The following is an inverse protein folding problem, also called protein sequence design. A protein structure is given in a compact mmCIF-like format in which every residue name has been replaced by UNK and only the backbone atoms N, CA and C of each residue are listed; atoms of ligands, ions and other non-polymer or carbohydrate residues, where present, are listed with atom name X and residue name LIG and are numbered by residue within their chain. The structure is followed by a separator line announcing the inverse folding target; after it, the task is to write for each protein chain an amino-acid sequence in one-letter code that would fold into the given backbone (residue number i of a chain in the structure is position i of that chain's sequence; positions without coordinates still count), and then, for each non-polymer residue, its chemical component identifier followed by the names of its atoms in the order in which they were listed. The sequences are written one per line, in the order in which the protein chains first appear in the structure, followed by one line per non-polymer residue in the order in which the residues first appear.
data_IF_396328426294
#
_entry.id   IF_396328426294
#
_cell.length_a   1.000
_cell.length_b   1.000
_cell.length_c   1.000
_cell.angle_alpha   90.00
_cell.angle_beta   90.00
_cell.angle_gamma   90.00
#
_symmetry.space_group_name_H-M   'P 1'
#
loop_
_entity.id
_entity.type
_entity.pdbx_description
1 polymer ?
#
# COMPACT_ATOMS: atom_id res chain seq x y z
N UNK A 1 -14.16 -10.67 -20.60
CA UNK A 1 -15.23 -9.35 -19.85
C UNK A 1 -14.57 -8.30 -20.21
N UNK A 2 -15.58 -7.57 -21.12
CA UNK A 2 -15.31 -5.95 -21.25
C UNK A 2 -15.65 -4.97 -20.14
N UNK A 3 -14.68 -3.93 -20.33
CA UNK A 3 -14.28 -2.95 -19.47
C UNK A 3 -15.91 -2.03 -18.71
N UNK A 4 -17.02 -2.39 -19.62
CA UNK A 4 -18.23 -1.88 -18.98
C UNK A 4 -19.33 -2.86 -18.49
N UNK A 5 -18.91 -4.26 -19.05
CA UNK A 5 -19.05 -5.34 -17.85
C UNK A 5 -18.94 -5.74 -16.74
N UNK A 6 -17.46 -5.43 -16.47
CA UNK A 6 -16.46 -5.52 -15.12
C UNK A 6 -16.88 -4.33 -14.40
N UNK A 7 -16.99 -2.99 -14.73
CA UNK A 7 -17.90 -1.96 -13.95
C UNK A 7 -19.36 -2.28 -13.84
N UNK A 8 -20.09 -2.93 -14.58
CA UNK A 8 -21.64 -3.36 -14.18
C UNK A 8 -21.49 -4.35 -12.66
N UNK A 9 -20.55 -5.43 -13.05
CA UNK A 9 -20.08 -6.33 -11.92
C UNK A 9 -19.59 -5.79 -10.97
N UNK A 10 -18.62 -4.84 -10.72
CA UNK A 10 -18.15 -4.43 -9.75
C UNK A 10 -18.51 -3.10 -8.96
N UNK A 11 -19.38 -2.61 -9.99
CA UNK A 11 -19.94 -1.24 -9.43
C UNK A 11 -21.59 -1.07 -9.54
N UNK A 12 -22.23 -2.10 -10.08
CA UNK A 12 -23.56 -2.15 -10.44
C UNK A 12 -24.51 -1.07 -11.48
N UNK A 13 -23.22 -0.67 -12.28
CA UNK A 13 -23.19 1.02 -13.28
C UNK A 13 -22.23 0.22 -14.43
N UNK A 14 -22.42 0.19 -15.93
CA UNK A 14 -21.52 -0.18 -17.12
C UNK A 14 -21.07 1.76 -17.27
N UNK A 15 -21.90 2.58 -16.71
CA UNK A 15 -21.86 3.64 -17.04
C UNK A 15 -20.13 4.47 -16.25
N UNK A 16 -19.26 4.79 -16.66
CA UNK A 16 -17.97 4.81 -16.12
C UNK A 16 -17.81 6.49 -15.60
N UNK A 17 -18.93 7.28 -15.64
CA UNK A 17 -19.31 8.27 -15.20
C UNK A 17 -19.59 8.31 -13.48
N UNK A 18 -20.39 7.26 -13.29
CA UNK A 18 -21.01 6.73 -12.06
C UNK A 18 -20.07 5.81 -11.57
N UNK A 19 -19.38 4.98 -11.88
CA UNK A 19 -18.56 4.38 -11.43
C UNK A 19 -17.65 5.37 -10.63
N UNK A 20 -17.42 6.55 -11.12
CA UNK A 20 -16.43 7.84 -10.34
C UNK A 20 -17.02 8.23 -9.87
N UNK A 21 -18.59 8.33 -9.61
CA UNK A 21 -19.64 9.18 -8.66
C UNK A 21 -19.27 10.82 -9.53
N UNK A 22 -19.70 10.73 -10.62
CA UNK A 22 -19.38 12.27 -11.15
C UNK A 22 -20.06 12.31 -12.27
N UNK A 23 -20.72 13.38 -12.57
CA UNK A 23 -21.18 13.71 -13.74
C UNK A 23 -20.82 13.67 -15.32
N UNK A 24 -21.58 13.66 -15.91
CA UNK A 24 -21.36 13.61 -17.76
C UNK A 24 -20.18 14.99 -18.00
N UNK A 25 -20.92 15.95 -17.57
CA UNK A 25 -20.43 17.32 -17.87
C UNK A 25 -19.24 17.57 -17.09
N UNK A 26 -18.91 17.16 -16.21
CA UNK A 26 -17.42 16.80 -15.30
C UNK A 26 -16.05 17.22 -15.89
N UNK A 27 -15.49 18.31 -15.39
CA UNK A 27 -14.28 19.03 -15.62
C UNK A 27 -13.33 17.64 -15.35
N UNK A 28 -11.77 17.85 -16.19
CA UNK A 28 -11.02 16.99 -15.71
C UNK A 28 -10.51 17.05 -14.46
N UNK A 29 -10.73 18.33 -13.78
CA UNK A 29 -10.65 18.14 -12.26
C UNK A 29 -11.63 17.35 -11.41
N UNK A 30 -12.70 17.65 -11.61
CA UNK A 30 -13.61 16.71 -11.38
C UNK A 30 -13.83 15.24 -11.58
N UNK A 31 -13.23 14.95 -12.59
CA UNK A 31 -12.87 13.55 -12.52
C UNK A 31 -11.99 13.21 -12.02
N UNK A 32 -10.98 13.79 -11.71
CA UNK A 32 -9.96 13.51 -10.86
C UNK A 32 -10.05 13.60 -9.23
N UNK A 33 -11.53 14.32 -8.64
CA UNK A 33 -11.52 14.43 -7.65
C UNK A 33 -12.71 13.32 -7.23
N UNK A 34 -13.19 12.84 -8.19
CA UNK A 34 -14.39 12.12 -8.07
C UNK A 34 -13.62 10.39 -7.97
N UNK A 35 -12.54 10.15 -8.92
CA UNK A 35 -11.88 8.82 -8.30
C UNK A 35 -11.20 8.87 -7.59
N UNK A 36 -10.59 10.13 -7.02
CA UNK A 36 -10.11 10.16 -5.95
C UNK A 36 -10.62 9.53 -4.68
N UNK A 37 -12.27 10.17 -4.57
CA UNK A 37 -12.74 9.35 -3.36
C UNK A 37 -13.52 8.27 -3.56
N UNK A 38 -13.55 7.66 -4.42
CA UNK A 38 -13.88 6.41 -5.35
C UNK A 38 -13.11 5.46 -4.67
N UNK A 39 -11.56 5.83 -5.29
CA UNK A 39 -10.38 5.39 -4.82
C UNK A 39 -10.24 4.63 -3.14
N UNK A 40 -10.63 5.76 -2.42
CA UNK A 40 -10.19 5.57 -1.10
C UNK A 40 -11.59 4.38 -0.69
N UNK A 41 -12.61 4.67 -1.28
CA UNK A 41 -13.42 3.58 -0.72
C UNK A 41 -13.35 2.19 -0.97
N UNK A 42 -12.79 1.72 -2.50
CA UNK A 42 -12.60 0.16 -2.93
C UNK A 42 -11.29 0.00 -2.39
N UNK A 43 -10.29 0.64 -1.70
CA UNK A 43 -8.82 0.75 -1.08
C UNK A 43 -8.75 -0.84 -0.48
N UNK A 44 -7.60 -1.68 -0.98
CA UNK A 44 -7.26 -3.10 -0.41
C UNK A 44 -7.06 -2.84 1.09
N UNK A 45 -5.89 -1.67 1.35
CA UNK A 45 -5.92 -1.66 3.00
C UNK A 45 -6.97 -1.07 4.00
N UNK A 46 -8.31 -0.63 3.05
CA UNK A 46 -9.52 -0.93 4.00
C UNK A 46 -10.28 -2.06 3.85
N UNK A 47 -10.13 -3.02 3.50
CA UNK A 47 -10.90 -4.28 3.46
C UNK A 47 -10.54 -5.04 3.98
N UNK A 48 -11.50 -5.53 4.99
CA UNK A 48 -11.26 -7.03 5.86
C UNK A 48 -10.51 -7.85 4.38
N UNK A 49 -9.62 -8.86 5.25
CA UNK A 49 -8.82 -9.76 4.97
C UNK A 49 -9.44 -10.72 3.76
N UNK A 50 -10.71 -10.82 4.36
CA UNK A 50 -11.64 -11.80 3.15
C UNK A 50 -12.09 -11.21 1.84
N UNK A 51 -12.26 -9.99 2.08
CA UNK A 51 -12.53 -8.66 0.71
C UNK A 51 -11.52 -8.37 -0.11
N UNK A 52 -10.16 -8.41 0.38
CA UNK A 52 -9.23 -7.79 0.04
C UNK A 52 -9.26 -8.53 -1.62
N UNK A 53 -9.46 -9.30 -2.19
CA UNK A 53 -9.28 -9.55 -3.09
C UNK A 53 -10.33 -8.74 -4.00
N UNK A 54 -11.33 -9.04 -3.50
CA UNK A 54 -12.47 -8.08 -4.51
C UNK A 54 -12.11 -6.66 -4.58
N UNK A 55 -11.78 -5.99 -3.16
CA UNK A 55 -11.64 -4.75 -3.17
C UNK A 55 -10.12 -4.50 -3.92
N UNK A 56 -9.41 -5.24 -4.42
CA UNK A 56 -8.43 -4.67 -5.50
C UNK A 56 -8.71 -5.30 -6.60
N UNK A 57 -9.55 -5.97 -6.88
CA UNK A 57 -10.29 -6.37 -8.44
C UNK A 57 -11.17 -4.84 -8.76
N UNK A 58 -11.87 -4.24 -7.73
CA UNK A 58 -13.01 -3.45 -8.25
C UNK A 58 -11.66 -2.29 -8.05
N UNK A 59 -10.88 -2.01 -7.53
CA UNK A 59 -9.78 -0.82 -7.21
C UNK A 59 -9.38 -1.15 -8.71
N UNK A 60 -8.57 -2.30 -9.37
CA UNK A 60 -8.35 -1.94 -10.83
C UNK A 60 -9.19 -1.46 -11.74
N UNK A 61 -10.07 -1.93 -11.94
CA UNK A 61 -11.51 -1.25 -12.81
C UNK A 61 -12.03 -0.37 -12.44
N UNK A 62 -11.70 0.55 -11.35
CA UNK A 62 -11.92 1.86 -11.07
C UNK A 62 -10.77 2.57 -11.70
N UNK A 63 -9.42 2.11 -11.82
CA UNK A 63 -7.93 2.46 -12.54
C UNK A 63 -8.74 2.65 -13.99
N UNK A 64 -8.72 1.39 -14.37
CA UNK A 64 -9.54 1.55 -15.82
C UNK A 64 -10.43 2.72 -16.46
N UNK A 65 -11.39 2.42 -15.55
CA UNK A 65 -12.52 3.97 -15.49
C UNK A 65 -12.00 5.30 -15.87
N UNK A 66 -10.68 5.39 -14.48
CA UNK A 66 -10.45 6.67 -15.22
C UNK A 66 -9.54 6.85 -16.10
N UNK A 67 -9.01 5.85 -16.73
CA UNK A 67 -7.65 5.87 -17.54
C UNK A 67 -8.47 6.84 -18.39
N UNK A 68 -9.73 6.07 -18.99
CA UNK A 68 -10.66 6.46 -20.29
C UNK A 68 -10.97 7.90 -20.35
N UNK A 69 -11.56 8.05 -19.06
CA UNK A 69 -12.37 9.39 -18.48
C UNK A 69 -11.36 10.66 -18.77
N UNK A 70 -10.08 10.19 -18.35
CA UNK A 70 -8.96 11.40 -17.85
C UNK A 70 -7.85 12.18 -18.87
N UNK A 71 -8.51 10.93 -20.18
CA UNK A 71 -7.81 11.16 -21.21
C UNK A 71 -9.17 11.42 -22.48
N UNK A 72 -8.61 13.08 -22.86
CA UNK A 72 -9.74 13.70 -24.10
C UNK A 72 -10.02 13.68 -25.18
N UNK A 73 -9.38 12.58 -25.41
CA UNK A 73 -9.51 12.09 -26.96
C UNK A 73 -10.08 10.48 -26.38
N UNK A 74 -9.73 9.65 -25.73
CA UNK A 74 -10.47 8.52 -25.31
C UNK A 74 -12.00 8.93 -24.57
N UNK A 75 -12.25 9.82 -23.80
CA UNK A 75 -13.39 10.34 -22.93
C UNK A 75 -14.02 10.88 -24.16
N UNK A 76 -13.62 12.05 -25.23
CA UNK A 76 -14.74 11.77 -26.32
C UNK A 76 -14.76 10.99 -27.41
N UNK A 77 -14.25 9.89 -27.56
CA UNK A 77 -14.63 8.47 -28.30
C UNK A 77 -15.91 7.91 -27.39
N UNK A 78 -15.59 7.43 -25.57
CA UNK A 78 -16.67 6.63 -25.20
C UNK A 78 -17.61 7.46 -25.36
N UNK A 79 -17.94 8.87 -24.99
CA UNK A 79 -18.94 10.07 -25.53
C UNK A 79 -20.13 9.77 -26.20
N UNK A 80 -18.73 9.42 -27.79
CA UNK A 80 -19.86 9.80 -28.83
C UNK A 80 -20.25 7.78 -28.94
N UNK A 81 -19.87 6.92 -28.41
CA UNK A 81 -19.77 5.69 -28.97
C UNK A 81 -20.59 4.93 -28.30
N UNK A 82 -20.13 5.59 -26.86
CA UNK A 82 -20.58 4.48 -25.98
C UNK A 82 -19.90 3.00 -25.21
N UNK A 83 -18.64 2.73 -26.08
CA UNK A 83 -18.01 2.01 -25.60
C UNK A 83 -16.81 2.00 -25.83
N UNK A 84 -15.71 1.38 -24.93
CA UNK A 84 -14.54 1.17 -24.81
C UNK A 84 -13.29 0.47 -25.66
N UNK A 85 -12.64 1.07 -25.97
CA UNK A 85 -11.83 -0.03 -26.95
C UNK A 85 -10.57 -0.48 -25.78
N UNK A 86 -11.09 -1.75 -25.55
CA UNK A 86 -9.90 -2.70 -24.55
C UNK A 86 -8.49 -3.21 -24.84
N UNK A 87 -8.37 -2.44 -26.34
CA UNK A 87 -6.86 -2.85 -26.76
C UNK A 87 -5.62 -2.00 -27.00
N UNK A 88 -6.61 -0.21 -26.33
CA UNK A 88 -5.70 1.01 -26.84
C UNK A 88 -4.58 0.52 -25.34
N UNK A 89 -3.49 1.22 -25.77
CA UNK A 89 -2.49 1.47 -24.90
C UNK A 89 -2.45 2.33 -23.68
N UNK A 90 -3.20 3.04 -23.28
CA UNK A 90 -4.13 3.77 -21.98
C UNK A 90 -4.39 2.64 -20.70
N UNK A 91 -4.62 1.11 -21.74
CA UNK A 91 -5.03 0.02 -20.70
C UNK A 91 -4.02 -1.05 -20.75
N UNK A 92 -2.84 -1.02 -21.67
CA UNK A 92 -2.00 -1.68 -21.81
C UNK A 92 -0.17 -1.31 -20.95
N UNK A 93 -0.19 -0.36 -20.73
CA UNK A 93 1.12 0.27 -19.79
C UNK A 93 1.08 -0.48 -18.56
N UNK A 94 2.29 -0.58 -18.41
CA UNK A 94 2.61 -1.35 -16.74
C UNK A 94 2.42 0.15 -15.87
N UNK A 95 1.77 0.36 -15.72
CA UNK A 95 1.17 2.10 -15.06
C UNK A 95 1.74 1.67 -13.41
N UNK A 96 3.73 2.60 -13.57
CA UNK A 96 3.73 2.88 -12.18
C UNK A 96 2.94 3.30 -11.23
N UNK A 97 2.14 2.32 -10.54
CA UNK A 97 0.82 2.55 -9.30
C UNK A 97 1.47 3.65 -8.50
N UNK A 98 2.88 3.41 -8.03
CA UNK A 98 3.68 4.61 -7.03
C UNK A 98 3.76 5.77 -7.62
N UNK A 99 3.96 6.16 -8.66
CA UNK A 99 3.33 7.75 -9.25
C UNK A 99 2.21 7.94 -9.86
N UNK A 100 1.60 7.41 -10.30
CA UNK A 100 0.15 7.48 -9.97
C UNK A 100 -0.47 7.78 -8.96
N UNK A 101 -0.29 7.21 -7.93
CA UNK A 101 -0.70 7.53 -6.73
C UNK A 101 -0.17 8.89 -5.75
N UNK A 102 1.14 8.98 -6.07
CA UNK A 102 1.86 10.58 -5.62
C UNK A 102 1.34 11.27 -6.71
N UNK A 103 0.48 11.46 -7.97
CA UNK A 103 -0.23 12.40 -8.43
C UNK A 103 -1.84 12.79 -7.64
N UNK A 104 -2.60 11.35 -7.14
CA UNK A 104 -4.02 12.16 -6.25
C UNK A 104 -3.94 11.87 -4.60
N UNK A 105 -2.83 11.21 -4.02
CA UNK A 105 -2.57 11.46 -2.98
C UNK A 105 -1.89 12.50 -2.21
N UNK A 106 -1.64 13.34 -1.50
CA UNK A 106 -0.60 14.26 -1.45
C UNK A 106 0.04 13.13 -0.78
N UNK A 107 1.35 13.75 -1.03
CA UNK A 107 2.53 12.99 -0.32
C UNK A 107 2.80 13.40 1.10
N UNK A 108 2.71 12.24 1.96
CA UNK A 108 2.66 12.27 3.55
C UNK A 108 4.26 12.41 3.78
N UNK A 109 4.37 14.04 4.33
CA UNK A 109 5.66 14.27 5.12
C UNK A 109 5.84 14.06 6.07
N UNK A 110 7.16 14.02 6.75
CA UNK A 110 7.22 13.89 7.85
C UNK A 110 6.70 14.82 9.16
N UNK A 111 6.67 16.17 8.34
CA UNK A 111 5.91 17.27 9.11
C UNK A 111 4.35 17.55 9.09
N UNK A 112 3.72 16.45 8.23
CA UNK A 112 2.42 15.83 7.92
C UNK A 112 2.44 15.22 9.00
N UNK A 113 2.80 14.18 9.32
CA UNK A 113 2.98 13.34 10.59
C UNK A 113 3.26 13.90 11.83
N UNK A 114 4.03 14.99 11.98
CA UNK A 114 4.47 15.49 13.50
C UNK A 114 3.26 16.87 13.81
N UNK A 115 2.73 17.12 12.58
CA UNK A 115 1.13 17.99 12.90
C UNK A 115 0.09 16.99 13.24
N UNK A 116 -0.23 16.00 12.56
CA UNK A 116 -0.82 14.99 12.98
C UNK A 116 -0.39 14.36 14.36
N UNK A 117 0.27 13.92 15.02
CA UNK A 117 1.11 13.26 16.13
C UNK A 117 0.58 14.89 17.35
N UNK A 118 0.84 15.82 17.02
CA UNK A 118 0.58 17.14 17.89
C UNK A 118 -1.01 17.28 18.70
N UNK A 119 -1.83 17.07 16.96
CA UNK A 119 -3.17 17.65 17.04
C UNK A 119 -4.38 16.40 17.64
N UNK A 120 -3.55 14.96 17.62
CA UNK A 120 -4.11 14.01 18.62
C UNK A 120 -2.88 14.00 19.83
N UNK A 121 -2.15 13.95 20.27
CA UNK A 121 -1.74 14.10 21.69
C UNK A 121 -2.63 14.85 22.66
N UNK A 122 -3.18 14.81 23.71
CA UNK A 122 -3.89 15.39 24.75
C UNK A 122 -5.28 15.77 24.18
N UNK A 123 -5.91 14.97 23.24
CA UNK A 123 -6.84 14.99 23.00
C UNK A 123 -8.21 14.34 23.29
N UNK A 124 -9.86 14.97 23.21
CA UNK A 124 -10.84 14.00 23.55
C UNK A 124 -10.62 12.85 22.67
N UNK A 125 -9.86 12.66 21.71
CA UNK A 125 -9.90 11.45 20.51
C UNK A 125 -8.94 11.02 21.45
N UNK A 126 -7.39 10.95 21.46
CA UNK A 126 -6.31 10.13 22.20
C UNK A 126 -7.38 9.75 23.60
N UNK A 127 -7.90 10.74 24.43
CA UNK A 127 -8.27 10.08 25.82
C UNK A 127 -10.08 8.50 25.58
N UNK A 128 -10.44 9.03 24.48
CA UNK A 128 -11.36 8.02 24.15
C UNK A 128 -10.37 6.43 23.60
N UNK A 129 -9.39 6.72 22.69
CA UNK A 129 -8.83 5.27 22.26
C UNK A 129 -8.49 5.01 23.29
N UNK A 130 -7.49 5.61 24.24
CA UNK A 130 -6.92 5.05 25.92
C UNK A 130 -7.71 4.14 26.37
N UNK A 131 -8.90 5.07 27.05
CA UNK A 131 -9.92 4.22 27.56
C UNK A 131 -10.58 2.66 26.70
N UNK A 132 -10.75 2.74 25.40
CA UNK A 132 -11.22 1.88 24.67
C UNK A 132 -10.36 1.01 24.22
N UNK A 133 -9.17 0.91 24.41
CA UNK A 133 -7.80 0.23 24.90
C UNK A 133 -7.88 -0.63 25.58
N UNK A 134 -7.77 0.15 27.06
CA UNK A 134 -8.24 0.06 28.14
C UNK A 134 -9.01 -1.58 28.55
N UNK A 135 -9.81 -0.96 28.53
CA UNK A 135 -11.56 -2.03 28.30
C UNK A 135 -10.99 -3.05 27.69
N UNK A 136 -10.95 -2.94 25.89
CA UNK A 136 -10.40 -4.18 25.38
C UNK A 136 -9.47 -5.27 25.79
N UNK A 137 -8.49 -4.65 26.45
CA UNK A 137 -7.12 -5.40 26.28
C UNK A 137 -7.29 -5.43 28.07
N UNK A 138 -8.71 -5.46 28.77
CA UNK A 138 -8.74 -5.37 30.08
C UNK A 138 -7.52 -4.98 31.51
N UNK A 139 -6.87 -3.89 31.24
CA UNK A 139 -5.97 -2.85 31.65
C UNK A 139 -4.42 -3.27 31.50
N UNK A 140 -4.40 -4.29 30.41
CA UNK A 140 -2.75 -4.77 29.49
C UNK A 140 -1.98 -3.90 29.21
N UNK A 141 -1.62 -2.91 29.47
CA UNK A 141 -0.10 -2.29 29.81
C UNK A 141 0.71 -2.28 28.37
N UNK A 142 0.85 -3.70 28.22
CA UNK A 142 1.35 -4.01 26.83
C UNK A 142 0.86 -3.68 25.96
N UNK A 143 -0.13 -4.29 25.64
CA UNK A 143 -0.98 -4.15 24.65
C UNK A 143 -1.29 -3.09 24.24
N UNK A 144 -1.93 -1.75 25.32
CA UNK A 144 -1.91 -0.31 25.37
C UNK A 144 -1.57 0.59 24.34
N UNK A 145 -0.29 -0.04 24.82
CA UNK A 145 0.95 0.93 24.24
C UNK A 145 1.30 0.47 22.93
N UNK A 146 0.88 -0.62 22.33
CA UNK A 146 1.13 -1.33 21.43
C UNK A 146 0.05 -0.69 20.42
N UNK A 147 -1.01 -0.50 21.05
CA UNK A 147 -2.59 -0.47 20.05
C UNK A 147 -2.64 1.22 19.98
N UNK A 148 -2.33 2.08 20.68
CA UNK A 148 -2.55 3.48 21.15
C UNK A 148 -1.65 4.20 20.02
N UNK A 149 -2.36 5.19 18.82
CA UNK A 149 -1.84 5.91 17.91
C UNK A 149 -0.76 7.16 18.81
N UNK A 150 0.53 7.17 18.12
CA UNK A 150 1.35 8.18 18.82
C UNK A 150 2.28 8.02 20.13
N UNK A 151 2.17 6.99 20.46
CA UNK A 151 2.23 6.81 22.04
C UNK A 151 3.89 6.04 21.96
N UNK A 152 4.56 6.99 22.38
CA UNK A 152 5.98 6.11 22.69
C UNK A 152 5.99 5.75 24.34
N UNK A 153 6.83 4.60 24.65
CA UNK A 153 7.49 4.32 25.78
C UNK A 153 7.57 5.25 26.56
N UNK A 154 8.23 6.17 26.66
CA UNK A 154 8.44 7.27 27.70
C UNK A 154 6.99 7.92 28.09
N UNK A 155 6.16 8.13 27.26
CA UNK A 155 4.38 8.48 27.33
C UNK A 155 3.95 7.49 28.44
N UNK A 156 4.33 6.24 28.72
CA UNK A 156 3.63 5.68 29.50
C UNK A 156 3.12 5.72 31.01
N UNK A 157 4.03 6.62 31.64
CA UNK A 157 3.23 7.52 33.14
C UNK A 157 2.31 8.35 33.20
N UNK A 158 2.33 9.41 31.61
CA UNK A 158 1.62 10.33 31.42
C UNK A 158 0.10 9.36 31.31
N UNK A 159 0.00 8.47 30.12
CA UNK A 159 -0.84 7.47 29.58
C UNK A 159 -1.49 6.50 31.37
N UNK A 160 -0.62 6.59 32.09
CA UNK A 160 -1.04 5.58 33.04
C UNK A 160 -1.97 6.22 34.32
N UNK A 161 -1.63 7.87 34.43
CA UNK A 161 -2.35 9.05 34.99
C UNK A 161 -3.53 9.34 34.50
N UNK A 162 -3.66 8.97 33.37
CA UNK A 162 -5.27 9.29 32.54
C UNK A 162 -5.91 7.78 32.50
N UNK A 163 -5.51 6.78 32.72
CA UNK A 163 -6.38 5.63 33.00
C UNK A 163 -6.38 5.73 34.57
N UNK A 164 -5.94 5.99 35.60
CA UNK A 164 -6.28 6.09 36.70
C UNK A 164 -7.24 7.22 37.18
N UNK A 165 -7.36 8.50 36.50
CA UNK A 165 -7.69 9.26 36.57
C UNK A 165 -9.55 9.01 35.66
N UNK A 166 -9.96 8.16 34.81
CA UNK A 166 -10.27 7.13 34.25
C UNK A 166 -11.51 6.47 35.45
N UNK A 167 -10.55 5.65 36.21
CA UNK A 167 -10.98 4.50 37.29
C UNK A 167 -11.35 5.63 38.39
N UNK A 168 -10.59 6.53 38.53
CA UNK A 168 -11.35 7.70 39.65
C UNK A 168 -12.24 8.13 39.61
N UNK A 169 -12.54 8.35 37.97
CA UNK A 169 -14.14 8.94 37.71
C UNK A 169 -15.09 7.52 37.50
N UNK A 170 -14.85 6.78 37.47
CA UNK A 170 -15.77 5.51 37.44
C UNK A 170 -16.21 5.16 35.84
N UNK A 171 -15.05 6.33 34.98
CA UNK A 171 -15.69 5.88 33.52
C UNK A 171 -15.04 4.74 32.81
N UNK A 172 -14.07 4.06 33.74
CA UNK A 172 -13.92 2.50 33.57
C UNK A 172 -13.71 2.07 34.46
N UNK A 173 -13.81 0.47 34.57
CA UNK A 173 -13.50 -0.69 35.51
C UNK A 173 -12.20 -0.63 35.68
N UNK A 174 -11.83 -0.99 37.18
CA UNK A 174 -10.86 -1.07 37.74
C UNK A 174 -10.01 -2.70 37.62
N UNK A 175 -9.17 -3.04 36.36
CA UNK A 175 -8.79 -4.69 36.37
C UNK A 175 -7.01 -4.69 37.13
N UNK A 176 -7.25 -6.13 37.77
CA UNK A 176 -6.13 -6.97 38.47
C UNK A 176 -4.66 -6.37 37.60
N UNK A 177 -5.04 -6.97 36.69
CA UNK A 177 -3.97 -6.83 35.56
C UNK A 177 -2.67 -4.96 35.79
N UNK A 178 -3.66 -4.54 35.49
CA UNK A 178 -3.11 -3.06 36.00
C UNK A 178 -2.87 -2.09 37.54
N UNK A 179 -3.58 -2.87 38.03
CA UNK A 179 -3.50 -2.35 39.51
C UNK A 179 -2.16 -2.90 40.18
N UNK A 180 -2.02 -4.23 39.71
CA UNK A 180 -1.20 -5.35 40.56
C UNK A 180 0.03 -5.23 39.74
N UNK A 181 0.51 -4.67 38.22
CA UNK A 181 1.50 -4.07 37.73
C UNK A 181 2.53 -4.18 38.56
N UNK A 182 3.49 -4.79 38.81
CA UNK A 182 5.11 -4.40 39.36
C UNK A 182 6.04 -3.40 38.42
N UNK A 183 6.43 -2.75 39.05
CA UNK A 183 7.48 -1.55 38.82
C UNK A 183 8.38 -2.79 37.80
N UNK A 184 8.74 -3.79 38.02
CA UNK A 184 10.15 -4.25 37.13
C UNK A 184 9.15 -4.71 35.85
N UNK A 185 8.18 -4.84 36.21
CA UNK A 185 7.51 -5.28 34.27
C UNK A 185 7.52 -3.92 33.58
N UNK A 186 7.32 -2.37 34.54
CA UNK A 186 7.28 -1.76 33.31
C UNK A 186 8.71 -1.55 33.23
N UNK A 187 9.63 -1.45 34.10
CA UNK A 187 10.88 -1.16 33.71
C UNK A 187 11.47 -2.13 32.79
N UNK A 188 11.31 -3.18 32.50
CA UNK A 188 11.48 -4.22 31.67
C UNK A 188 10.42 -4.24 30.34
N UNK A 189 9.71 -3.49 30.35
CA UNK A 189 9.14 -2.79 29.10
C UNK A 189 10.06 -1.87 28.55
N UNK A 190 9.94 -1.10 29.10
CA UNK A 190 10.58 0.44 28.54
C UNK A 190 12.28 -0.19 28.19
N UNK A 191 13.22 -1.11 29.11
CA UNK A 191 14.33 -1.54 28.42
C UNK A 191 14.24 -2.42 27.11
N UNK A 192 13.07 -3.34 26.61
CA UNK A 192 12.62 -3.79 25.85
C UNK A 192 13.11 -2.98 24.36
N UNK A 193 12.26 -1.92 24.42
CA UNK A 193 12.39 -0.95 23.87
C UNK A 193 13.43 -0.19 22.82
N UNK A 194 13.82 0.54 24.23
CA UNK A 194 15.71 0.93 24.13
C UNK A 194 16.31 -0.43 23.59
N UNK A 195 15.91 -1.15 23.80
CA UNK A 195 17.00 -2.60 23.34
C UNK A 195 17.10 -2.46 21.76
N UNK A 196 15.62 -2.88 21.43
CA UNK A 196 15.26 -2.47 19.95
C UNK A 196 15.14 -1.35 19.06
N UNK A 197 15.32 -0.49 19.82
CA UNK A 197 15.90 1.07 19.52
C UNK A 197 17.45 1.06 18.81
N UNK A 198 18.08 0.55 19.75
CA UNK A 198 19.85 0.28 19.80
C UNK A 198 20.03 -0.92 18.72
N UNK A 199 19.19 -1.94 18.64
CA UNK A 199 19.07 -2.36 17.42
C UNK A 199 18.80 -2.32 15.68
N UNK A 200 17.87 -1.74 15.87
CA UNK A 200 17.33 -0.40 14.88
C UNK A 200 18.38 0.11 13.80
N UNK A 201 18.92 1.17 15.03
CA UNK A 201 19.90 1.65 14.51
C UNK A 201 21.31 1.29 14.33
N UNK A 202 21.57 -0.11 15.09
CA UNK A 202 22.88 -0.70 14.26
C UNK A 202 22.47 -1.22 12.91
N UNK A 203 21.38 -2.26 12.74
CA UNK A 203 21.16 -2.70 11.54
C UNK A 203 21.35 -1.32 10.31
N UNK A 204 20.16 -0.10 10.50
CA UNK A 204 20.45 1.23 9.54
C UNK A 204 22.17 1.44 9.13
N UNK A 205 22.79 1.24 9.97
CA UNK A 205 24.30 1.74 9.90
C UNK A 205 24.93 0.53 9.27
N UNK A 206 24.44 -0.17 9.47
CA UNK A 206 25.06 -1.81 8.65
C UNK A 206 24.52 -1.77 7.55
N UNK A 207 23.36 -1.26 7.22
CA UNK A 207 22.62 -1.23 5.55
C UNK A 207 23.16 -0.27 5.08
N UNK A 208 23.90 1.16 5.54
CA UNK A 208 24.55 2.04 5.27
C UNK A 208 23.29 3.17 4.85
N UNK A 209 22.03 3.42 5.22
CA UNK A 209 21.02 4.04 4.94
C UNK A 209 21.22 5.37 6.00
N UNK A 210 21.44 6.49 5.21
CA UNK A 210 21.72 7.37 5.72
C UNK A 210 20.74 8.60 5.34
N UNK A 211 20.38 8.61 3.73
CA UNK A 211 18.96 8.92 3.29
C UNK A 211 17.78 8.82 3.01
N UNK A 212 16.56 9.69 2.52
CA UNK A 212 15.39 9.00 2.52
C UNK A 212 15.28 8.00 1.55
N UNK A 213 15.84 7.97 0.26
CA UNK A 213 15.53 7.02 -1.08
C UNK A 213 16.54 5.78 -0.67
N UNK A 214 17.83 5.63 0.40
CA UNK A 214 18.77 4.54 0.39
C UNK A 214 17.95 2.95 0.37
N UNK A 215 16.70 2.68 0.56
CA UNK A 215 16.66 1.33 1.16
C UNK A 215 15.44 1.46 -0.30
N UNK A 216 14.87 2.15 -0.87
CA UNK A 216 14.61 2.29 -2.36
C UNK A 216 15.94 1.80 -3.13
N UNK A 217 16.76 2.54 -3.00
CA UNK A 217 17.92 2.18 -4.23
C UNK A 217 18.69 1.08 -3.80
N UNK A 218 18.71 0.18 -2.78
CA UNK A 218 19.10 -0.96 -2.34
C UNK A 218 18.26 -1.98 -2.85
N UNK A 219 16.86 -1.78 -2.86
CA UNK A 219 15.87 -2.88 -3.04
C UNK A 219 16.21 -2.80 -4.55
N UNK A 220 16.03 -1.91 -5.52
CA UNK A 220 16.16 -1.47 -6.86
C UNK A 220 17.33 -2.93 -7.09
N UNK A 221 18.63 -1.83 -6.59
CA UNK A 221 19.95 -2.66 -6.98
C UNK A 221 19.49 -4.30 -6.69
N UNK A 222 19.42 -4.97 -5.68
CA UNK A 222 18.57 -6.14 -5.64
C UNK A 222 18.04 -6.78 -6.25
N UNK A 223 17.35 -5.95 -6.94
CA UNK A 223 16.15 -6.29 -8.33
C UNK A 223 16.95 -6.17 -9.35
N UNK A 224 17.96 -5.37 -9.88
CA UNK A 224 18.62 -5.48 -11.02
C UNK A 224 19.45 -6.97 -11.03
N UNK A 225 20.06 -6.84 -9.49
CA UNK A 225 21.68 -8.18 -9.12
C UNK A 225 20.44 -9.62 -9.46
N UNK A 226 19.16 -9.71 -8.79
CA UNK A 226 18.47 -11.04 -9.56
C UNK A 226 18.11 -11.24 -10.91
N UNK A 227 18.04 -9.55 -11.20
CA UNK A 227 17.83 -9.65 -13.17
C UNK A 227 18.66 -10.21 -14.05
N UNK A 228 20.05 -9.50 -13.24
CA UNK A 228 21.03 -10.08 -13.82
C UNK A 228 21.36 -11.26 -13.64
N UNK A 229 21.37 -11.74 -12.85
CA UNK A 229 21.81 -13.59 -12.54
C UNK A 229 20.81 -13.96 -13.21
N UNK A 230 19.94 -14.09 -13.45
CA UNK A 230 18.31 -14.81 -14.15
C UNK A 230 18.89 -14.56 -15.64
N UNK A 231 19.21 -13.65 -16.38
CA UNK A 231 19.93 -13.16 -17.76
C UNK A 231 21.26 -13.78 -17.99
N UNK A 232 21.94 -14.07 -17.00
CA UNK A 232 23.50 -14.81 -16.79
C UNK A 232 22.92 -16.77 -16.91
N UNK A 233 22.13 -16.76 -16.18
CA UNK A 233 21.49 -18.25 -15.99
C UNK A 233 20.59 -18.88 -17.23
N UNK A 234 19.62 -17.80 -18.03
CA UNK A 234 19.43 -18.00 -19.38
C UNK A 234 20.02 -18.35 -20.65
N UNK A 235 21.37 -17.61 -20.38
CA UNK A 235 22.50 -17.48 -21.41
C UNK A 235 23.29 -18.51 -21.26
N UNK A 236 23.11 -19.41 -20.46
CA UNK A 236 24.00 -20.45 -19.86
C UNK A 236 23.08 -22.15 -20.32
N UNK A 237 22.24 -21.73 -20.14
CA UNK A 237 20.63 -22.55 -20.82
C UNK A 237 20.94 -22.85 -22.23
N UNK A 238 21.22 -21.50 -22.57
CA UNK A 238 20.89 -20.77 -24.01
C UNK A 238 22.30 -21.56 -24.85
N UNK A 239 23.29 -21.35 -23.95
CA UNK A 239 24.88 -22.08 -24.43
C UNK A 239 24.76 -23.50 -24.92
N UNK A 240 23.98 -24.13 -23.94
CA UNK A 240 24.07 -25.68 -23.40
C UNK A 240 22.72 -26.00 -24.43
N UNK A 241 21.98 -25.65 -24.42
CA UNK A 241 20.64 -26.58 -25.38
C UNK A 241 20.56 -25.51 -26.58
N UNK A 242 20.45 -24.17 -26.87
CA UNK A 242 20.09 -23.78 -28.38
C UNK A 242 21.12 -24.49 -29.59
N UNK A 243 22.27 -24.83 -29.41
CA UNK A 243 23.15 -25.24 -30.48
C UNK A 243 23.09 -27.04 -31.05
N UNK A 244 22.28 -27.31 -31.27
CA UNK A 244 21.67 -28.35 -31.96
C UNK A 244 20.81 -28.77 -33.55
N UNK A 245 21.37 -27.56 -34.33
CA UNK A 245 20.87 -27.41 -35.21
C UNK A 245 21.41 -26.83 -36.66
N UNK A 246 22.91 -27.49 -36.47
CA UNK A 246 23.40 -27.96 -37.70
C UNK A 246 24.50 -29.04 -37.75
N UNK A 247 24.00 -30.20 -37.86
CA UNK A 247 24.60 -31.05 -38.85
C UNK A 247 23.12 -32.05 -39.83
N UNK A 248 23.06 -31.74 -40.68
CA UNK A 248 22.46 -32.02 -42.23
C UNK A 248 22.20 -30.95 -43.06
N UNK A 249 23.14 -31.57 -44.41
CA UNK A 249 22.95 -30.91 -45.21
C UNK A 249 24.24 -31.17 -46.22
N UNK A 250 23.45 -32.44 -47.07
CA UNK A 250 24.46 -33.84 -47.80
C UNK A 250 24.33 -32.56 -49.23
N UNK A 251 25.70 -32.30 -49.54
CA UNK A 251 26.13 -32.06 -51.04
C UNK A 251 25.98 -33.43 -51.84
N UNK A 252 24.67 -32.96 -52.62
CA UNK A 252 24.94 -33.80 -54.06
C UNK A 252 25.90 -33.18 -55.10
N UNK A 253 26.56 -33.89 -55.28
CA UNK A 253 27.26 -33.71 -57.24
C UNK A 253 26.61 -33.83 -58.16
N UNK A 254 26.69 -32.82 -59.00
CA UNK A 254 25.82 -32.87 -60.25
C UNK A 254 27.30 -32.49 -60.70
N UNK A 255 27.41 -34.01 -62.10
CA UNK A 255 27.52 -33.95 -63.39
C UNK A 255 27.47 -33.53 -64.50
N UNK A 256 28.19 -32.77 -65.25
CA UNK A 256 27.98 -32.88 -66.54
C UNK A 256 29.36 -31.70 -67.05
N UNK A 257 30.40 -32.07 -67.95
CA UNK A 257 30.58 -33.21 -68.71
C UNK A 257 30.37 -32.35 -70.13
N UNK A 258 31.77 -31.61 -70.74
CA UNK A 258 32.21 -31.78 -72.11
C UNK A 258 33.53 -31.04 -71.68
#
# INVERSE_FOLDING_TARGET
MGLLEQCQAAFGSPDLYRVLGVRREASPEEIRRGYHRASLRVHPDRAEPEDKEEATRRFQILGKAYAVLSNAEQRAVYDEQGWVDEEGEALQGERDWQEYWRLLFKKITIKDIKDFEKSYKDSEEELADIKAAYVDFKGDMDRIMESVLCVDYTDEPRIRKIIEAAIDSGEVPSYKSFVKETKQKMMARKRRVEKEAREAEKAKDELGLSGEDDLKALIQGRNKDRKKEMDDFLAQLEAKYGNNAKKGGKKTAAKKGK
#
